data_IF_209241507289
#
_entry.id   IF_209241507289
#
_cell.length_a   1.000
_cell.length_b   1.000
_cell.length_c   1.000
_cell.angle_alpha   90.00
_cell.angle_beta   90.00
_cell.angle_gamma   90.00
#
_symmetry.space_group_name_H-M   'P 1'
#
loop_
_entity.id
_entity.type
_entity.pdbx_description
1 polymer ?
#
# COMPACT_ATOMS: atom_id res chain seq x y z
N UNK A 1 55.24 53.61 37.35
CA UNK A 1 54.71 53.22 36.45
C UNK A 1 54.73 51.76 36.36
N UNK A 2 53.70 51.51 36.51
CA UNK A 2 53.18 49.93 36.92
C UNK A 2 52.40 49.40 35.31
N UNK A 3 52.96 48.28 34.89
CA UNK A 3 52.17 47.57 33.81
C UNK A 3 51.47 46.27 34.62
N UNK A 4 50.16 46.21 34.66
CA UNK A 4 49.30 45.28 34.87
C UNK A 4 49.29 44.03 33.61
N UNK A 5 49.55 42.63 33.64
CA UNK A 5 49.59 41.92 32.52
C UNK A 5 48.33 41.36 33.16
N UNK A 6 47.06 40.77 31.92
CA UNK A 6 45.50 40.13 31.82
C UNK A 6 46.21 39.28 31.30
N UNK A 7 45.98 38.15 32.38
CA UNK A 7 45.75 36.62 31.73
C UNK A 7 44.87 36.20 31.53
N UNK A 8 44.41 36.04 29.85
CA UNK A 8 43.65 35.76 29.01
C UNK A 8 43.00 33.84 29.14
N UNK A 9 42.09 33.37 30.35
CA UNK A 9 42.02 32.25 30.28
C UNK A 9 41.03 31.06 29.23
N UNK A 10 41.34 30.50 28.83
CA UNK A 10 40.69 30.42 27.67
C UNK A 10 40.29 29.02 27.83
N UNK A 11 38.68 29.07 28.22
CA UNK A 11 37.89 27.92 28.43
C UNK A 11 37.57 26.82 27.55
N UNK A 12 37.64 25.39 27.43
CA UNK A 12 37.70 24.73 26.10
C UNK A 12 36.54 23.84 26.59
N UNK A 13 35.35 24.30 25.99
CA UNK A 13 34.27 23.25 26.28
C UNK A 13 34.19 22.36 25.48
N UNK A 14 34.33 20.99 26.36
CA UNK A 14 33.93 19.55 25.79
C UNK A 14 32.48 19.66 25.37
N UNK A 15 32.42 18.93 23.62
CA UNK A 15 31.01 18.66 23.41
C UNK A 15 30.57 17.09 24.07
N UNK A 16 29.58 17.34 25.24
CA UNK A 16 28.71 16.24 25.60
C UNK A 16 28.10 15.89 23.89
N UNK A 17 28.44 14.67 23.65
CA UNK A 17 27.71 13.93 22.38
C UNK A 17 26.52 13.20 23.08
N UNK A 18 25.68 13.35 22.68
CA UNK A 18 24.30 13.27 23.44
C UNK A 18 23.84 11.95 22.91
N UNK A 19 24.14 10.29 23.31
CA UNK A 19 23.88 9.44 23.07
C UNK A 19 22.42 9.19 23.10
N UNK A 20 21.65 9.55 21.78
CA UNK A 20 20.62 9.30 21.13
C UNK A 20 20.63 8.07 21.22
N UNK A 21 18.84 7.90 22.47
CA UNK A 21 18.66 6.06 22.21
C UNK A 21 18.54 5.66 20.91
N UNK A 22 19.04 4.08 20.95
CA UNK A 22 19.21 3.49 19.64
C UNK A 22 17.78 3.37 19.81
N UNK A 23 17.14 3.76 18.48
CA UNK A 23 15.58 2.78 18.19
C UNK A 23 15.33 2.02 17.84
N UNK A 24 14.91 0.74 19.06
CA UNK A 24 14.68 -0.63 18.59
C UNK A 24 13.94 -0.81 17.45
N UNK A 25 14.58 -1.30 16.69
CA UNK A 25 14.30 -1.82 15.38
C UNK A 25 12.57 -2.31 15.58
N UNK A 26 11.95 -2.10 15.35
CA UNK A 26 10.07 -2.62 15.60
C UNK A 26 10.62 -3.97 14.77
N UNK A 27 10.25 -5.16 15.65
CA UNK A 27 10.08 -6.24 14.84
C UNK A 27 8.92 -6.06 14.07
N UNK A 28 9.29 -6.63 12.87
CA UNK A 28 8.45 -6.51 11.35
C UNK A 28 7.18 -7.56 12.03
N UNK A 29 6.26 -6.54 11.92
CA UNK A 29 4.91 -6.84 12.37
C UNK A 29 4.41 -7.97 11.90
N UNK A 30 4.14 -9.17 12.59
CA UNK A 30 3.87 -10.70 11.76
C UNK A 30 2.77 -10.54 11.44
N UNK A 31 1.52 -9.61 11.18
CA UNK A 31 0.49 -9.59 11.40
C UNK A 31 -0.33 -8.12 10.56
N UNK A 32 -0.40 -8.03 9.45
CA UNK A 32 -1.01 -6.92 9.17
C UNK A 32 -2.43 -6.90 9.62
N UNK A 33 -2.50 -5.86 9.96
CA UNK A 33 -4.46 -5.59 10.65
C UNK A 33 -4.80 -4.77 9.90
N UNK A 34 -6.28 -4.41 8.98
CA UNK A 34 -6.40 -4.28 7.98
C UNK A 34 -8.53 -4.32 7.93
N UNK A 35 -9.11 -3.50 7.03
CA UNK A 35 -10.38 -4.39 6.31
C UNK A 35 -10.37 -3.70 4.99
N UNK A 36 -11.79 -4.21 4.85
CA UNK A 36 -11.95 -3.75 3.38
C UNK A 36 -12.55 -2.22 3.25
N UNK A 37 -12.40 -1.67 2.46
CA UNK A 37 -12.68 -0.47 2.13
C UNK A 37 -12.27 0.31 0.80
N UNK A 38 -13.59 0.99 0.30
CA UNK A 38 -13.40 0.96 -1.21
C UNK A 38 -13.04 2.87 -1.39
N UNK A 39 -13.16 3.29 -0.58
CA UNK A 39 -12.91 5.38 -0.66
C UNK A 39 -12.05 5.55 0.40
N UNK A 40 -11.73 6.64 0.42
CA UNK A 40 -10.27 7.26 1.47
C UNK A 40 -11.46 7.68 3.03
N UNK A 41 -12.58 8.11 2.47
CA UNK A 41 -13.93 8.15 4.02
C UNK A 41 -13.64 7.09 4.72
N UNK A 42 -14.21 5.81 3.78
CA UNK A 42 -13.84 5.01 4.47
C UNK A 42 -12.96 4.01 5.42
N UNK A 43 -11.65 4.33 4.58
CA UNK A 43 -10.46 4.07 5.34
C UNK A 43 -10.28 5.08 6.74
N UNK A 44 -10.84 6.53 6.22
CA UNK A 44 -10.23 7.27 7.94
C UNK A 44 -11.59 7.04 8.41
N UNK A 45 -12.63 6.45 8.60
CA UNK A 45 -13.94 6.23 9.44
C UNK A 45 -13.22 4.77 10.00
N UNK A 46 -13.26 4.00 9.26
CA UNK A 46 -12.53 2.35 9.99
C UNK A 46 -11.06 3.19 11.25
N UNK A 47 -10.36 3.80 10.58
CA UNK A 47 -9.11 4.32 11.65
C UNK A 47 -9.33 5.12 12.68
N UNK A 48 -10.46 6.22 12.57
CA UNK A 48 -11.00 6.95 13.78
C UNK A 48 -11.63 5.66 14.59
N UNK A 49 -12.55 4.67 14.49
CA UNK A 49 -13.10 3.56 15.66
C UNK A 49 -11.94 2.66 16.32
N UNK A 50 -10.74 2.54 15.51
CA UNK A 50 -9.40 1.45 15.66
C UNK A 50 -8.87 2.51 16.77
N UNK A 51 -8.78 3.90 16.95
CA UNK A 51 -7.85 4.70 17.05
C UNK A 51 -6.54 4.60 16.71
N UNK A 52 -6.13 3.85 15.28
CA UNK A 52 -4.91 3.27 14.81
C UNK A 52 -5.20 3.48 13.14
N UNK A 53 -4.25 3.76 12.66
CA UNK A 53 -3.88 3.70 11.43
C UNK A 53 -4.16 2.05 10.88
N UNK A 54 -4.97 1.76 9.77
CA UNK A 54 -4.91 0.44 8.93
C UNK A 54 -3.81 0.14 8.38
N UNK A 55 -2.99 -0.95 8.72
CA UNK A 55 -1.92 -1.62 7.76
C UNK A 55 -2.25 -1.96 6.56
N UNK A 56 -3.46 -2.33 6.27
CA UNK A 56 -3.82 -3.33 4.89
C UNK A 56 -5.56 -2.62 4.76
N UNK A 57 -5.81 -3.01 3.02
CA UNK A 57 -7.09 -2.58 2.56
C UNK A 57 -7.11 -3.40 2.10
N UNK A 58 -8.17 -3.95 1.99
CA UNK A 58 -8.74 -4.84 1.46
C UNK A 58 -9.69 -3.74 -0.29
N UNK A 59 -9.53 -4.59 -1.16
CA UNK A 59 -10.37 -3.51 -2.48
C UNK A 59 -10.94 -4.65 -3.41
N UNK A 60 -11.98 -4.47 -3.98
CA UNK A 60 -12.99 -5.57 -4.85
C UNK A 60 -12.73 -4.51 -6.27
N UNK A 61 -12.31 -5.65 -7.22
CA UNK A 61 -12.66 -4.45 -8.44
C UNK A 61 -13.22 -5.70 -9.41
N UNK A 62 -13.99 -5.48 -10.37
CA UNK A 62 -14.92 -6.06 -11.71
C UNK A 62 -13.29 -6.31 -12.55
N UNK A 63 -13.27 -7.24 -13.16
CA UNK A 63 -12.52 -7.48 -14.12
C UNK A 63 -12.14 -6.59 -15.08
N UNK A 64 -12.57 -6.22 -15.67
CA UNK A 64 -12.37 -4.29 -16.75
C UNK A 64 -12.01 -3.13 -16.15
N UNK A 65 -12.25 -3.07 -14.72
CA UNK A 65 -12.41 -2.14 -13.88
C UNK A 65 -10.67 -1.66 -13.85
N UNK A 66 -10.56 0.04 -13.86
CA UNK A 66 -9.57 0.35 -13.04
C UNK A 66 -8.97 -0.16 -11.61
N UNK A 67 -7.73 -0.22 -11.82
CA UNK A 67 -7.68 -1.07 -10.49
C UNK A 67 -6.96 0.09 -9.66
N UNK A 68 -5.75 0.90 -9.87
CA UNK A 68 -5.87 2.10 -9.12
C UNK A 68 -5.86 3.14 -9.31
N UNK A 69 -7.25 4.00 -8.73
CA UNK A 69 -7.77 5.48 -8.89
C UNK A 69 -6.75 6.25 -7.77
N UNK A 70 -7.53 7.70 -7.87
CA UNK A 70 -6.87 8.53 -6.64
C UNK A 70 -6.63 8.30 -4.76
N UNK A 71 -7.82 7.45 -4.78
CA UNK A 71 -7.91 6.16 -3.33
C UNK A 71 -6.87 5.51 -3.02
N UNK A 72 -6.30 4.86 -3.89
CA UNK A 72 -5.67 4.23 -4.29
C UNK A 72 -3.98 4.05 -3.80
N UNK A 73 -3.41 5.78 -4.74
CA UNK A 73 -2.70 6.18 -4.90
C UNK A 73 -2.28 6.68 -3.38
N UNK A 74 -3.43 7.78 -2.78
CA UNK A 74 -3.35 8.31 -1.28
C UNK A 74 -3.19 7.57 -0.56
N UNK A 75 -3.58 6.07 -0.56
CA UNK A 75 -3.55 5.15 0.57
C UNK A 75 -1.87 4.24 0.35
N UNK A 76 -1.42 4.08 -0.83
CA UNK A 76 0.08 3.69 -1.02
C UNK A 76 0.67 5.19 -0.86
N UNK A 77 0.48 6.11 -1.11
CA UNK A 77 1.19 7.52 -0.38
C UNK A 77 1.07 7.23 1.27
N UNK A 78 0.26 7.13 2.05
CA UNK A 78 -0.01 7.18 3.32
C UNK A 78 0.72 5.75 3.77
N UNK A 79 1.37 4.22 3.50
CA UNK A 79 1.52 3.60 3.89
C UNK A 79 0.97 2.36 4.15
N UNK A 80 -0.62 2.52 3.39
CA UNK A 80 -0.94 1.20 3.01
C UNK A 80 -0.56 0.21 2.18
N UNK A 81 -1.08 -1.06 3.08
CA UNK A 81 -0.51 -1.79 1.82
C UNK A 81 -1.99 -2.80 1.25
N UNK A 82 -2.00 -2.22 -0.38
CA UNK A 82 -3.37 -2.86 -0.74
C UNK A 82 -3.56 -4.09 -1.10
N UNK A 83 -4.52 -4.80 -0.79
CA UNK A 83 -5.23 -6.34 -1.26
C UNK A 83 -6.11 -6.11 -2.35
N UNK A 84 -5.49 -5.88 -3.64
CA UNK A 84 -6.66 -5.91 -4.61
C UNK A 84 -6.98 -7.59 -4.90
N UNK A 85 -8.36 -7.11 -4.68
CA UNK A 85 -9.26 -8.38 -4.99
C UNK A 85 -10.07 -8.11 -6.73
N UNK A 86 -9.58 -8.90 -7.86
CA UNK A 86 -10.22 -9.00 -8.76
C UNK A 86 -11.12 -10.36 -9.04
N UNK A 87 -12.67 -9.76 -9.34
CA UNK A 87 -13.41 -11.22 -9.93
C UNK A 87 -13.69 -11.01 -11.44
N UNK A 88 -13.66 -12.34 -11.64
CA UNK A 88 -14.27 -12.59 -12.97
C UNK A 88 -15.09 -12.04 -13.89
N UNK A 89 -15.62 -11.04 -13.81
CA UNK A 89 -16.70 -10.34 -13.71
C UNK A 89 -16.49 -8.92 -14.14
N UNK A 90 -16.66 -8.80 -15.29
CA UNK A 90 -17.09 -7.18 -15.79
C UNK A 90 -17.95 -6.23 -15.40
N UNK A 91 -17.41 -4.81 -15.44
CA UNK A 91 -18.45 -3.94 -14.51
C UNK A 91 -20.41 -4.05 -15.42
N UNK A 92 -20.36 -4.96 -16.78
CA UNK A 92 -21.54 -5.28 -17.29
C UNK A 92 -22.23 -6.41 -16.74
N UNK A 93 -21.44 -7.30 -15.88
CA UNK A 93 -22.17 -8.08 -15.33
C UNK A 93 -21.85 -9.60 -16.20
N UNK A 94 -21.06 -9.48 -16.92
CA UNK A 94 -20.63 -10.67 -18.24
C UNK A 94 -19.53 -11.23 -17.13
N UNK A 95 -19.86 -12.46 -17.39
CA UNK A 95 -19.15 -13.47 -16.27
C UNK A 95 -17.91 -13.49 -18.01
N UNK A 96 -16.74 -13.69 -16.96
CA UNK A 96 -15.26 -13.48 -17.56
C UNK A 96 -14.94 -15.71 -16.92
N UNK A 97 -15.20 -16.41 -18.24
CA UNK A 97 -15.20 -17.64 -17.81
C UNK A 97 -13.49 -18.29 -17.79
N UNK A 98 -13.01 -18.77 -16.39
CA UNK A 98 -11.89 -19.28 -16.38
C UNK A 98 -11.22 -19.82 -17.29
N UNK A 99 -11.96 -20.87 -18.22
CA UNK A 99 -11.23 -21.44 -19.39
C UNK A 99 -10.88 -20.30 -20.47
N UNK A 100 -11.47 -19.34 -20.81
CA UNK A 100 -11.39 -18.47 -21.43
C UNK A 100 -10.48 -17.47 -21.74
N UNK A 101 -9.58 -17.44 -19.89
CA UNK A 101 -8.64 -17.01 -19.37
C UNK A 101 -6.93 -18.00 -19.70
N UNK A 102 -7.54 -19.17 -19.63
CA UNK A 102 -6.74 -19.81 -19.84
C UNK A 102 -5.97 -19.96 -21.35
N UNK A 103 -7.04 -19.70 -22.67
CA UNK A 103 -7.41 -20.62 -22.94
C UNK A 103 -7.03 -18.60 -24.31
N UNK A 104 -6.61 -17.91 -23.68
CA UNK A 104 -6.80 -16.47 -24.06
C UNK A 104 -5.26 -16.01 -24.78
N UNK A 105 -5.60 -16.18 -26.49
CA UNK A 105 -4.80 -15.98 -27.46
C UNK A 105 -3.92 -14.76 -27.56
N UNK A 106 -2.55 -14.28 -27.62
CA UNK A 106 -2.03 -13.00 -28.00
C UNK A 106 -2.83 -12.18 -28.57
N UNK A 107 -3.20 -10.90 -28.31
CA UNK A 107 -3.87 -9.86 -29.03
C UNK A 107 -5.69 -9.66 -28.94
N UNK A 108 -5.95 -11.16 -28.32
CA UNK A 108 -7.06 -11.02 -27.87
C UNK A 108 -7.56 -10.30 -26.93
N UNK A 109 -9.13 -9.87 -26.48
CA UNK A 109 -9.67 -8.86 -25.63
C UNK A 109 -9.06 -9.39 -24.26
N UNK A 110 -9.17 -10.83 -23.92
CA UNK A 110 -9.00 -11.33 -22.56
C UNK A 110 -7.50 -10.89 -22.11
N UNK A 111 -7.00 -11.47 -23.22
CA UNK A 111 -5.09 -11.25 -23.13
C UNK A 111 -4.85 -9.88 -23.22
N UNK A 112 -5.29 -8.69 -23.90
CA UNK A 112 -5.41 -7.47 -23.81
C UNK A 112 -5.68 -6.86 -22.10
N UNK A 113 -7.04 -7.29 -21.80
CA UNK A 113 -6.72 -7.13 -20.34
C UNK A 113 -6.57 -7.64 -19.66
N UNK A 114 -5.78 -9.06 -19.81
CA UNK A 114 -4.31 -9.35 -18.38
C UNK A 114 -3.40 -8.25 -18.60
N UNK A 115 -2.78 -7.52 -20.00
CA UNK A 115 -1.68 -7.35 -19.58
C UNK A 115 -2.03 -5.93 -18.96
N UNK A 116 -3.39 -4.86 -19.25
CA UNK A 116 -3.50 -3.81 -18.78
C UNK A 116 -3.83 -4.08 -17.27
N UNK A 117 -4.43 -4.66 -16.74
CA UNK A 117 -3.66 -5.39 -15.28
C UNK A 117 -2.46 -5.22 -14.57
N UNK A 118 -1.99 -6.00 -15.61
CA UNK A 118 -0.16 -5.71 -15.27
C UNK A 118 0.54 -5.14 -15.24
N UNK A 119 0.12 -3.98 -16.61
CA UNK A 119 0.37 -2.76 -16.38
C UNK A 119 0.14 -1.65 -15.49
N UNK A 120 -0.84 -1.50 -15.19
CA UNK A 120 -1.31 -0.65 -13.81
C UNK A 120 -0.80 -1.17 -12.49
N UNK A 121 -0.55 -3.06 -12.24
CA UNK A 121 0.12 -3.25 -10.85
C UNK A 121 2.05 -2.56 -11.60
N UNK A 122 2.17 -2.60 -12.35
CA UNK A 122 3.76 -2.02 -12.75
C UNK A 122 3.67 -0.66 -12.25
N UNK A 123 2.98 0.24 -12.86
CA UNK A 123 2.98 1.36 -12.86
C UNK A 123 2.88 1.93 -11.52
N UNK A 124 2.16 1.28 -10.65
CA UNK A 124 1.23 1.48 -9.25
C UNK A 124 2.89 1.53 -8.70
N UNK A 125 3.82 1.31 -8.86
CA UNK A 125 5.08 1.69 -8.05
C UNK A 125 5.28 1.15 -6.69
N UNK A 126 4.28 -0.07 -6.21
CA UNK A 126 4.48 -0.05 -4.50
C UNK A 126 3.99 -1.80 -4.49
N UNK A 127 4.06 -2.34 -3.57
CA UNK A 127 3.69 -3.32 -3.10
C UNK A 127 2.27 -3.72 -3.05
N UNK A 128 1.91 -4.47 -3.77
CA UNK A 128 0.09 -5.26 -4.04
C UNK A 128 0.07 -6.20 -3.50
N UNK A 129 -0.82 -6.66 -3.07
CA UNK A 129 -1.25 -8.23 -3.13
C UNK A 129 -2.81 -8.33 -3.98
N UNK A 130 -2.51 -8.89 -5.43
CA UNK A 130 -3.14 -9.28 -6.35
C UNK A 130 -3.76 -10.83 -5.55
N UNK A 131 -5.48 -10.52 -5.55
CA UNK A 131 -5.93 -11.75 -5.50
C UNK A 131 -7.18 -11.98 -6.41
N UNK A 132 -6.55 -13.14 -7.56
CA UNK A 132 -7.54 -13.53 -8.68
C UNK A 132 -8.46 -14.39 -7.81
N UNK A 133 -9.95 -13.84 -8.20
CA UNK A 133 -10.90 -14.37 -8.12
C UNK A 133 -11.10 -15.40 -6.65
N UNK A 134 -11.48 -14.67 -5.47
CA UNK A 134 -11.52 -15.22 -4.76
C UNK A 134 -12.72 -16.36 -4.45
N UNK A 135 -12.42 -17.41 -3.78
CA UNK A 135 -13.46 -18.30 -3.53
C UNK A 135 -14.30 -18.59 -4.77
N UNK A 136 -13.26 -19.43 -5.84
CA UNK A 136 -13.90 -19.70 -7.23
C UNK A 136 -14.78 -20.89 -7.08
N UNK A 137 -14.59 -21.72 -5.69
CA UNK A 137 -15.72 -22.81 -5.71
C UNK A 137 -17.25 -22.30 -5.73
N UNK A 138 -17.26 -20.92 -5.39
CA UNK A 138 -18.75 -20.41 -4.77
C UNK A 138 -19.09 -20.00 -6.22
N UNK A 139 -20.34 -21.02 -6.89
CA UNK A 139 -21.03 -20.53 -8.38
C UNK A 139 -22.23 -19.91 -8.70
N UNK A 140 -22.19 -18.95 -7.49
CA UNK A 140 -23.21 -17.53 -7.71
C UNK A 140 -22.43 -16.33 -6.84
N UNK A 141 -22.43 -15.18 -7.52
CA UNK A 141 -22.14 -13.81 -6.83
C UNK A 141 -22.77 -13.00 -7.72
#
# INVERSE_FOLDING_TARGET
MTTAAVVLAAVVAVPSAALRPASAASVAEPILFGAAASTKSQILDHEQVLGRKMQGIRQFRKWDSTLFGATERWARDTGHTLFTSVKAERRDGTVVRWRDIANAAPGSRLHNDMLSQARQLKDFGAKVYFIFNHEPEVTRW
#
